data_IF_329585990109
#
_entry.id   IF_329585990109
#
_cell.length_a   1.000
_cell.length_b   1.000
_cell.length_c   1.000
_cell.angle_alpha   90.00
_cell.angle_beta   90.00
_cell.angle_gamma   90.00
#
_symmetry.space_group_name_H-M   'P 1'
#
loop_
_entity.id
_entity.type
_entity.pdbx_description
1 polymer ?
#
# COMPACT_ATOMS: atom_id res chain seq x y z
N UNK A 1 -19.09 13.47 6.50
CA UNK A 1 -17.97 12.28 6.54
C UNK A 1 -17.32 12.09 7.66
N UNK A 2 -17.24 12.64 8.82
CA UNK A 2 -16.80 12.86 10.36
C UNK A 2 -17.15 11.17 10.95
N UNK A 3 -19.04 11.02 10.81
CA UNK A 3 -19.02 9.77 11.63
C UNK A 3 -19.29 8.89 11.02
N UNK A 4 -18.65 8.20 9.91
CA UNK A 4 -18.43 6.96 9.29
C UNK A 4 -17.08 6.45 10.13
N UNK A 5 -16.27 7.34 10.17
CA UNK A 5 -14.91 7.04 10.81
C UNK A 5 -15.32 6.49 12.18
N UNK A 6 -14.82 5.19 12.46
CA UNK A 6 -14.67 4.85 13.90
C UNK A 6 -13.40 4.97 15.11
N UNK A 7 -12.57 5.96 14.51
CA UNK A 7 -11.40 6.77 15.70
C UNK A 7 -11.22 7.50 14.50
N UNK A 8 -10.89 7.95 16.08
CA UNK A 8 -10.69 10.01 15.85
C UNK A 8 -8.88 10.07 15.64
N UNK A 9 -8.62 11.07 14.81
CA UNK A 9 -7.27 11.27 15.21
C UNK A 9 -7.02 11.19 16.42
N UNK A 10 -7.58 12.17 16.99
CA UNK A 10 -6.59 12.22 18.52
C UNK A 10 -6.44 10.81 19.36
N UNK A 11 -7.92 10.20 19.31
CA UNK A 11 -8.01 8.98 20.01
C UNK A 11 -6.35 7.80 19.56
N UNK A 12 -6.28 8.25 18.12
CA UNK A 12 -4.80 7.36 17.32
C UNK A 12 -3.57 7.80 17.99
N UNK A 13 -3.75 9.36 18.13
CA UNK A 13 -2.54 10.05 18.75
C UNK A 13 -2.20 9.78 20.39
N UNK A 14 -3.20 9.64 21.04
CA UNK A 14 -2.69 8.69 22.49
C UNK A 14 -2.84 7.53 22.57
N UNK A 15 -2.77 6.49 22.07
CA UNK A 15 -2.51 5.27 21.39
C UNK A 15 -0.58 5.13 21.02
N UNK A 16 -0.53 6.41 20.18
CA UNK A 16 0.78 6.50 19.73
C UNK A 16 1.58 6.83 20.80
N UNK A 17 1.35 7.81 21.61
CA UNK A 17 2.35 8.17 23.12
C UNK A 17 2.55 7.24 23.84
N UNK A 18 1.34 6.26 24.12
CA UNK A 18 1.11 5.30 24.63
C UNK A 18 2.25 4.38 24.11
N UNK A 19 2.15 3.73 22.93
CA UNK A 19 3.14 3.16 22.35
C UNK A 19 4.71 3.40 22.46
N UNK A 20 4.26 4.66 22.31
CA UNK A 20 6.22 4.97 22.36
C UNK A 20 6.70 4.96 23.52
N UNK A 21 5.84 5.34 24.75
CA UNK A 21 6.15 5.02 26.18
C UNK A 21 6.62 3.86 26.68
N UNK A 22 5.70 2.89 26.04
CA UNK A 22 6.19 1.33 25.94
C UNK A 22 7.09 1.24 25.52
N UNK A 23 7.92 0.81 24.25
CA UNK A 23 8.93 1.07 23.38
C UNK A 23 10.27 1.58 24.13
N UNK A 24 10.18 3.07 24.79
CA UNK A 24 11.10 3.81 25.96
C UNK A 24 11.34 2.57 26.97
N UNK A 25 10.05 2.27 27.42
CA UNK A 25 10.43 1.35 28.40
C UNK A 25 10.98 -0.22 28.69
N UNK A 26 10.87 -0.55 27.45
CA UNK A 26 11.00 -1.93 26.73
C UNK A 26 13.05 -1.50 26.81
N UNK A 27 13.16 -0.38 26.18
CA UNK A 27 14.48 -0.47 26.02
C UNK A 27 15.15 -0.02 27.23
N UNK A 28 14.86 0.64 27.68
CA UNK A 28 15.10 1.39 29.30
C UNK A 28 15.31 -0.20 30.27
N UNK A 29 14.38 -0.92 30.12
CA UNK A 29 14.86 -1.43 31.19
C UNK A 29 15.63 -2.76 30.86
N UNK A 30 16.04 -3.07 29.70
CA UNK A 30 16.45 -4.07 28.93
C UNK A 30 18.14 -3.68 29.06
N UNK A 31 18.16 -2.24 28.50
CA UNK A 31 20.00 -1.66 28.16
C UNK A 31 20.08 -0.74 29.13
N UNK A 32 19.60 -0.13 30.10
CA UNK A 32 19.20 0.50 31.74
C UNK A 32 20.09 1.91 30.74
N UNK A 33 18.80 2.30 29.90
CA UNK A 33 19.10 3.79 29.25
C UNK A 33 19.38 4.97 30.39
N UNK A 34 20.28 6.15 29.79
CA UNK A 34 21.02 7.15 30.33
C UNK A 34 19.10 7.53 30.63
N UNK A 35 19.19 8.62 31.34
CA UNK A 35 18.05 9.90 31.19
C UNK A 35 18.26 10.68 30.25
N UNK A 36 19.37 10.97 30.15
CA UNK A 36 19.54 11.92 28.61
C UNK A 36 19.16 11.17 27.65
N UNK A 37 18.95 10.04 27.12
CA UNK A 37 18.84 9.77 26.05
C UNK A 37 17.61 8.94 25.85
N UNK A 38 16.75 9.12 27.03
CA UNK A 38 15.15 8.36 27.55
C UNK A 38 14.84 9.81 26.93
N UNK A 39 15.28 11.32 27.66
CA UNK A 39 14.32 12.23 27.25
C UNK A 39 14.77 13.09 25.79
N UNK A 40 15.91 12.68 25.35
CA UNK A 40 16.07 12.92 23.74
C UNK A 40 14.98 11.96 22.86
N UNK A 41 14.96 10.82 23.49
CA UNK A 41 14.43 9.90 22.83
C UNK A 41 12.77 10.24 23.07
N UNK A 42 12.12 10.99 23.72
CA UNK A 42 10.80 11.42 24.25
C UNK A 42 10.33 12.48 23.65
N UNK A 43 11.10 13.30 23.77
CA UNK A 43 11.68 14.67 23.06
C UNK A 43 10.82 15.74 24.61
N UNK A 44 11.38 15.16 25.52
CA UNK A 44 10.85 15.93 26.89
C UNK A 44 11.52 15.26 28.20
N UNK A 45 11.45 16.03 29.29
CA UNK A 45 12.63 15.72 30.11
C UNK A 45 11.75 15.60 31.35
N UNK A 46 11.98 14.44 31.65
CA UNK A 46 11.31 13.57 33.04
C UNK A 46 11.99 13.78 34.26
N UNK A 47 11.14 13.70 35.07
CA UNK A 47 11.94 13.67 36.37
C UNK A 47 12.50 12.23 36.81
N UNK A 48 13.65 11.69 37.00
CA UNK A 48 14.10 10.33 36.89
C UNK A 48 13.47 9.64 37.94
N UNK A 49 13.06 10.25 39.34
CA UNK A 49 12.54 9.45 40.42
C UNK A 49 10.78 9.64 40.00
N UNK A 50 10.06 10.26 38.85
CA UNK A 50 8.93 9.77 38.09
C UNK A 50 8.72 8.80 37.68
N UNK A 51 10.01 8.27 36.67
CA UNK A 51 10.36 6.76 35.59
C UNK A 51 11.00 6.18 36.70
N UNK A 52 10.24 5.05 36.82
CA UNK A 52 10.58 3.81 37.13
C UNK A 52 10.84 2.78 36.05
N UNK A 53 11.40 1.85 36.01
CA UNK A 53 11.19 0.84 34.93
C UNK A 53 10.22 -0.41 35.77
N UNK A 54 9.21 -0.53 34.63
CA UNK A 54 8.31 -1.19 34.83
C UNK A 54 6.71 -0.45 34.85
N UNK A 55 6.84 0.73 35.04
CA UNK A 55 5.66 1.78 35.49
C UNK A 55 4.87 2.51 34.08
N UNK A 56 5.56 1.93 32.54
CA UNK A 56 5.23 2.41 31.55
C UNK A 56 3.81 2.18 31.30
N UNK A 57 2.81 1.37 31.80
CA UNK A 57 1.66 1.19 31.71
C UNK A 57 0.15 1.70 32.43
N UNK A 58 0.88 1.94 34.05
CA UNK A 58 0.36 2.29 34.75
C UNK A 58 0.06 3.15 36.10
N UNK A 59 1.52 3.68 36.08
CA UNK A 59 2.51 4.54 36.45
C UNK A 59 2.85 6.12 35.96
N UNK A 60 2.56 6.01 34.38
CA UNK A 60 3.08 7.21 34.09
C UNK A 60 1.51 8.29 34.26
N UNK A 61 1.75 9.00 34.63
CA UNK A 61 0.32 10.28 34.47
C UNK A 61 0.37 10.70 33.24
N UNK A 62 -1.28 10.47 32.92
CA UNK A 62 -1.89 10.82 31.34
C UNK A 62 -1.45 12.40 30.97
N UNK A 63 -1.30 13.40 32.05
CA UNK A 63 -0.71 14.42 31.66
C UNK A 63 0.39 14.80 31.21
N UNK A 64 1.61 13.73 31.65
CA UNK A 64 2.90 13.77 31.16
C UNK A 64 3.15 12.85 29.70
N UNK A 65 2.20 12.18 29.57
CA UNK A 65 1.62 10.91 28.05
C UNK A 65 2.38 11.96 27.25
N UNK A 66 0.96 12.76 27.62
CA UNK A 66 0.64 13.87 26.82
C UNK A 66 1.34 15.28 26.28
N UNK A 67 2.38 15.18 26.72
CA UNK A 67 3.10 16.19 26.26
C UNK A 67 4.52 15.34 25.54
N UNK A 68 4.50 14.07 25.17
CA UNK A 68 5.70 13.20 24.13
C UNK A 68 5.50 14.00 22.98
N UNK A 69 7.02 14.59 22.56
CA UNK A 69 7.08 14.65 21.05
C UNK A 69 7.07 13.38 19.95
N UNK A 70 6.02 12.68 20.04
CA UNK A 70 5.60 11.47 19.04
C UNK A 70 5.91 11.93 17.50
N UNK A 71 6.10 13.20 17.06
CA UNK A 71 6.46 13.17 15.89
C UNK A 71 8.25 12.70 15.26
N UNK A 72 8.58 12.85 16.42
CA UNK A 72 10.59 12.67 15.95
C UNK A 72 10.48 10.60 15.89
N UNK A 73 9.23 10.00 15.68
CA UNK A 73 9.55 8.55 15.56
C UNK A 73 8.53 8.02 14.04
N UNK A 74 9.64 7.54 13.33
CA UNK A 74 9.32 6.88 12.30
C UNK A 74 7.81 6.15 11.92
N UNK A 75 7.62 5.16 13.23
CA UNK A 75 6.69 4.54 12.98
C UNK A 75 5.02 5.71 13.32
N UNK A 76 4.94 6.51 14.00
CA UNK A 76 4.33 7.64 13.86
C UNK A 76 3.48 8.12 12.59
N UNK A 77 4.41 8.64 11.88
CA UNK A 77 4.48 8.89 10.27
C UNK A 77 3.86 7.42 9.65
N UNK A 78 4.06 6.29 9.71
CA UNK A 78 3.81 5.44 9.01
C UNK A 78 2.00 4.98 9.66
N UNK A 79 1.91 5.00 10.59
CA UNK A 79 0.43 4.98 11.41
C UNK A 79 -0.32 5.77 10.89
N UNK A 80 0.23 7.33 10.80
CA UNK A 80 -0.25 8.49 10.27
C UNK A 80 -0.75 8.24 8.65
N UNK A 81 -0.18 7.75 8.09
CA UNK A 81 -0.38 7.80 6.86
C UNK A 81 -1.47 6.15 6.13
N UNK A 82 -1.48 5.31 6.95
CA UNK A 82 -1.79 3.85 6.90
C UNK A 82 -3.35 4.29 7.78
N UNK A 83 -3.53 5.40 8.58
CA UNK A 83 -4.86 6.21 8.93
C UNK A 83 -5.66 6.98 7.81
N UNK A 84 -4.80 7.77 7.59
CA UNK A 84 -5.26 8.58 5.93
C UNK A 84 -5.42 7.81 4.85
N UNK A 85 -5.00 6.74 4.88
CA UNK A 85 -5.19 5.91 3.51
C UNK A 85 -6.37 4.85 3.96
N UNK A 86 -6.13 4.61 5.20
CA UNK A 86 -7.61 3.59 5.61
C UNK A 86 -9.10 4.31 6.06
N UNK A 87 -8.76 5.61 6.43
CA UNK A 87 -10.32 5.93 6.39
C UNK A 87 -10.51 6.83 5.22
N UNK A 88 -9.60 7.15 4.33
CA UNK A 88 -9.83 8.19 3.04
C UNK A 88 -9.66 9.81 3.69
N UNK A 89 -8.95 10.03 4.66
CA UNK A 89 -9.28 11.25 5.08
C UNK A 89 -8.18 12.39 4.25
N UNK A 90 -8.13 13.49 4.39
CA UNK A 90 -7.43 14.49 3.96
C UNK A 90 -5.89 13.88 3.73
N UNK A 91 -4.88 14.20 3.10
CA UNK A 91 -3.55 13.43 2.84
C UNK A 91 -3.68 12.08 2.53
N UNK A 92 -4.80 11.07 2.11
CA UNK A 92 -4.49 10.21 1.68
C UNK A 92 -3.94 9.46 0.70
N UNK A 93 -3.36 10.20 0.25
CA UNK A 93 -2.80 10.14 -1.40
C UNK A 93 -1.47 11.19 -1.42
N UNK A 94 -1.32 11.38 -0.40
CA UNK A 94 0.54 12.42 -0.48
C UNK A 94 1.42 11.79 -0.12
N UNK A 95 1.86 9.80 -0.35
CA UNK A 95 2.80 9.48 -0.78
C UNK A 95 2.66 8.27 -1.31
N UNK A 96 3.71 7.60 -1.45
CA UNK A 96 4.09 6.46 -2.39
C UNK A 96 3.88 5.09 -1.62
N UNK A 97 2.37 4.97 -1.90
CA UNK A 97 1.70 3.59 -1.65
C UNK A 97 2.00 2.40 -0.99
N UNK A 98 3.13 2.18 -2.36
CA UNK A 98 4.15 1.14 -2.43
C UNK A 98 4.47 0.68 -1.56
N UNK A 99 5.67 2.28 -1.05
CA UNK A 99 6.71 2.02 -0.54
C UNK A 99 6.01 1.75 1.18
N UNK A 100 4.89 2.39 1.44
CA UNK A 100 4.47 2.51 2.63
C UNK A 100 3.54 1.44 2.99
N UNK A 101 2.69 0.16 2.36
CA UNK A 101 2.44 -0.93 1.76
C UNK A 101 4.03 -2.00 2.74
N UNK A 102 5.25 -1.39 2.49
CA UNK A 102 6.16 -2.66 2.64
C UNK A 102 6.57 -2.13 4.10
N UNK A 103 6.18 -0.48 4.39
CA UNK A 103 6.42 -0.14 5.66
C UNK A 103 6.15 -0.15 6.80
N UNK A 104 5.04 -0.64 6.60
CA UNK A 104 3.36 -1.09 7.62
C UNK A 104 3.25 -2.85 7.84
N UNK A 105 3.72 -3.43 7.00
CA UNK A 105 4.34 -4.84 7.43
C UNK A 105 4.87 -5.39 8.53
N UNK A 106 6.21 -4.27 8.86
CA UNK A 106 6.73 -4.83 9.95
C UNK A 106 6.38 -3.98 11.21
N UNK A 107 5.44 -2.75 10.98
CA UNK A 107 5.44 -2.26 12.18
C UNK A 107 4.12 -3.02 12.75
N UNK A 108 3.50 -3.41 12.09
CA UNK A 108 1.67 -4.56 12.31
C UNK A 108 2.55 -5.67 12.88
N UNK A 109 3.70 -6.20 12.62
CA UNK A 109 4.33 -7.61 12.95
C UNK A 109 4.60 -7.56 14.33
N UNK A 110 6.25 -6.48 14.36
CA UNK A 110 6.92 -5.98 15.58
C UNK A 110 6.47 -5.65 16.52
N UNK A 111 6.09 -4.24 16.68
CA UNK A 111 5.85 -3.41 17.42
C UNK A 111 4.87 -4.21 18.69
N UNK A 112 5.69 -4.09 20.00
CA UNK A 112 5.50 -5.09 21.19
C UNK A 112 3.97 -5.17 21.29
N UNK A 113 3.43 -6.39 21.46
CA UNK A 113 2.43 -6.82 21.65
C UNK A 113 1.89 -6.58 23.52
N UNK A 114 3.17 -6.98 24.46
CA UNK A 114 3.10 -6.75 25.60
C UNK A 114 4.55 -6.01 26.02
N UNK A 115 4.07 -4.85 27.15
CA UNK A 115 5.07 -4.32 27.79
C UNK A 115 6.04 -4.58 28.46
N UNK A 116 7.53 -4.65 28.91
CA UNK A 116 8.59 -5.43 30.05
C UNK A 116 7.90 -6.40 30.76
N UNK A 117 6.30 -6.06 31.63
CA UNK A 117 5.34 -6.50 32.72
C UNK A 117 5.08 -7.69 32.27
N UNK A 118 4.54 -7.79 30.77
CA UNK A 118 3.56 -8.71 30.27
C UNK A 118 2.01 -7.89 30.11
N UNK A 119 2.21 -6.66 30.60
CA UNK A 119 0.76 -5.87 30.13
C UNK A 119 0.67 -5.39 28.81
N UNK A 120 -0.66 -5.78 28.17
CA UNK A 120 -1.00 -5.86 27.06
C UNK A 120 -0.88 -4.27 26.32
N UNK A 121 -0.17 -3.99 25.24
CA UNK A 121 -0.04 -2.68 25.04
C UNK A 121 -1.11 -2.17 23.53
N UNK A 122 -1.25 -1.21 23.07
CA UNK A 122 -2.05 -0.71 22.24
C UNK A 122 -2.10 -1.49 20.82
N UNK A 123 -1.31 -2.44 20.32
CA UNK A 123 -1.43 -3.54 19.54
C UNK A 123 -2.12 -5.12 19.80
N UNK A 124 -2.51 -4.99 21.47
CA UNK A 124 -2.92 -6.32 21.74
C UNK A 124 -3.99 -6.23 22.51
N UNK A 125 -4.66 -5.32 22.40
CA UNK A 125 -5.94 -4.99 23.02
C UNK A 125 -7.00 -5.39 21.59
N UNK A 126 -7.98 -6.17 21.94
CA UNK A 126 -9.06 -6.54 21.83
C UNK A 126 -9.75 -5.43 20.35
N UNK A 127 -9.85 -4.48 20.74
CA UNK A 127 -10.16 -3.31 20.26
C UNK A 127 -8.51 -2.35 19.80
N UNK A 128 -7.75 -2.53 20.39
CA UNK A 128 -6.67 -1.93 19.60
C UNK A 128 -6.74 -1.20 18.64
N UNK A 129 -6.63 0.65 18.46
CA UNK A 129 -6.76 1.09 17.64
C UNK A 129 -5.76 1.21 16.62
N UNK A 130 -4.65 1.42 17.40
CA UNK A 130 -3.16 1.23 16.38
C UNK A 130 -3.23 -0.47 15.26
N UNK A 131 -3.87 -1.23 16.23
CA UNK A 131 -3.88 -2.59 15.01
C UNK A 131 -4.56 -2.60 14.33
N UNK A 132 -6.22 -2.18 14.71
CA UNK A 132 -7.31 -1.54 13.81
C UNK A 132 -7.07 -0.81 12.77
N UNK A 133 -6.46 0.13 12.98
CA UNK A 133 -5.62 1.26 11.87
C UNK A 133 -4.73 0.47 10.51
N UNK A 134 -3.99 -0.44 11.05
CA UNK A 134 -3.12 -0.49 10.47
C UNK A 134 -3.59 -2.33 9.72
N UNK A 135 -4.36 -2.66 10.03
CA UNK A 135 -5.62 -4.07 9.88
C UNK A 135 -6.53 -3.22 8.03
N UNK A 136 -7.05 -2.11 8.68
CA UNK A 136 -8.01 -1.67 7.82
C UNK A 136 -7.53 -1.10 6.83
N UNK A 137 -5.71 -0.25 7.10
CA UNK A 137 -5.30 0.26 5.83
C UNK A 137 -4.78 -1.55 4.48
N UNK A 138 -4.33 -2.75 5.41
CA UNK A 138 -4.01 -3.82 4.30
C UNK A 138 -5.27 -4.22 3.81
N UNK A 139 -6.27 -4.43 4.11
CA UNK A 139 -7.78 -4.58 3.45
C UNK A 139 -8.24 -3.32 2.58
N UNK A 140 -7.46 -2.33 2.72
CA UNK A 140 -8.75 -1.26 1.75
C UNK A 140 -6.68 -1.48 0.35
N UNK A 141 -6.15 -1.92 0.90
CA UNK A 141 -4.76 -1.87 -0.14
C UNK A 141 -5.01 -2.99 -1.46
N UNK A 142 -5.81 -4.37 -0.32
CA UNK A 142 -6.09 -5.20 -1.39
C UNK A 142 -7.24 -4.93 -1.75
N UNK A 143 -7.86 -4.43 -1.53
CA UNK A 143 -9.10 -4.02 -1.79
C UNK A 143 -8.98 -3.13 -3.48
N UNK A 144 -7.71 -2.08 -3.36
CA UNK A 144 -7.21 -1.10 -4.21
C UNK A 144 -6.56 -1.70 -5.14
N UNK A 145 -5.86 -2.71 -5.13
CA UNK A 145 -5.01 -3.98 -5.52
C UNK A 145 -5.54 -5.01 -6.22
N UNK A 146 -7.05 -5.18 -6.79
CA UNK A 146 -7.90 -6.08 -7.13
C UNK A 146 -7.52 -7.33 -6.28
N UNK A 147 -7.26 -7.89 -5.10
CA UNK A 147 -7.13 -8.98 -4.70
C UNK A 147 -8.61 -9.47 -3.79
N UNK A 148 -8.81 -10.81 -3.64
CA UNK A 148 -9.92 -11.02 -3.16
C UNK A 148 -9.83 -10.48 -1.65
N UNK A 149 -10.85 -10.48 -0.81
CA UNK A 149 -10.81 -10.21 0.61
C UNK A 149 -11.23 -11.45 1.70
N UNK A 150 -10.77 -11.14 2.72
CA UNK A 150 -10.97 -12.02 4.00
C UNK A 150 -12.42 -11.35 4.55
N UNK A 151 -13.19 -12.09 4.88
CA UNK A 151 -14.49 -11.76 5.67
C UNK A 151 -13.75 -11.04 6.78
N UNK A 152 -12.84 -11.13 7.34
CA UNK A 152 -12.25 -10.27 8.82
C UNK A 152 -11.32 -8.78 8.04
N UNK A 153 -11.47 -8.75 7.18
CA UNK A 153 -10.91 -7.69 5.64
C UNK A 153 -12.44 -6.92 5.25
N UNK A 154 -13.27 -7.46 4.95
CA UNK A 154 -14.76 -7.30 4.73
C UNK A 154 -15.11 -6.30 6.41
N UNK A 155 -15.11 -7.10 7.37
CA UNK A 155 -15.52 -6.65 8.95
C UNK A 155 -14.84 -5.11 8.58
N UNK A 156 -13.36 -5.28 8.90
CA UNK A 156 -13.31 -3.87 8.89
C UNK A 156 -13.36 -2.81 8.17
N UNK A 157 -13.68 -3.06 6.41
CA UNK A 157 -13.93 -1.71 5.80
C UNK A 157 -15.12 -1.87 6.07
N UNK A 158 -16.40 -2.74 6.65
CA UNK A 158 -17.22 -2.24 6.64
C UNK A 158 -17.83 -1.59 8.22
N UNK A 159 -17.04 -1.83 9.09
CA UNK A 159 -17.25 -1.34 10.35
C UNK A 159 -18.05 -2.62 11.19
N UNK A 160 -18.36 -3.53 10.66
CA UNK A 160 -18.98 -4.79 10.96
C UNK A 160 -18.37 -5.89 11.81
N UNK A 161 -19.02 -6.84 12.80
CA UNK A 161 -18.19 -8.35 13.26
C UNK A 161 -18.18 -9.21 12.29
N UNK A 162 -16.73 -9.63 12.31
CA UNK A 162 -16.75 -10.80 11.45
C UNK A 162 -18.43 -11.91 10.84
N UNK A 163 -19.06 -12.46 12.11
CA UNK A 163 -20.38 -12.80 12.42
C UNK A 163 -21.40 -12.37 11.50
N UNK A 164 -21.54 -11.19 11.53
CA UNK A 164 -22.58 -10.39 10.72
C UNK A 164 -22.17 -10.06 9.24
N UNK A 165 -21.04 -10.25 9.06
CA UNK A 165 -20.38 -10.16 7.35
C UNK A 165 -20.56 -11.66 7.02
N UNK A 166 -20.46 -12.58 7.90
CA UNK A 166 -20.79 -14.01 7.01
C UNK A 166 -22.16 -14.27 6.88
N UNK A 167 -22.93 -13.41 7.98
CA UNK A 167 -24.61 -13.89 7.88
C UNK A 167 -25.09 -12.87 6.67
N UNK A 168 -24.62 -11.84 6.28
CA UNK A 168 -24.71 -10.63 5.43
C UNK A 168 -24.17 -11.29 3.76
N UNK A 169 -23.35 -11.55 3.88
CA UNK A 169 -22.89 -12.95 2.47
C UNK A 169 -24.17 -13.54 2.14
N UNK A 170 -24.20 -14.59 3.24
CA UNK A 170 -24.83 -15.93 2.48
C UNK A 170 -26.43 -15.27 2.44
N UNK A 171 -26.74 -14.16 3.07
CA UNK A 171 -28.47 -14.03 2.48
C UNK A 171 -28.53 -13.21 1.16
N UNK A 172 -26.58 -13.14 0.59
CA UNK A 172 -27.28 -12.15 -0.44
C UNK A 172 -26.60 -12.97 -1.59
N UNK A 173 -26.33 -14.77 -1.49
CA UNK A 173 -26.31 -15.79 -2.35
C UNK A 173 -24.56 -15.57 -2.33
N UNK A 174 -23.32 -14.35 -2.03
CA UNK A 174 -22.69 -14.42 -2.35
C UNK A 174 -21.27 -15.77 -1.73
N UNK A 175 -20.42 -16.24 -2.56
CA UNK A 175 -20.12 -17.48 -2.26
C UNK A 175 -18.22 -17.43 -1.99
N UNK A 176 -17.88 -17.80 -0.78
CA UNK A 176 -16.86 -17.40 -0.45
C UNK A 176 -16.01 -18.23 -1.43
N UNK A 177 -14.70 -18.46 -1.86
CA UNK A 177 -13.80 -19.01 -2.26
C UNK A 177 -12.46 -19.10 -1.63
N UNK A 178 -11.98 -20.65 -2.10
CA UNK A 178 -10.48 -20.42 -1.37
C UNK A 178 -9.35 -19.00 -1.95
N UNK A 179 -9.09 -18.87 -0.98
CA UNK A 179 -7.90 -18.38 -1.66
C UNK A 179 -7.23 -18.98 -2.38
N UNK A 180 -6.83 -18.12 -3.39
CA UNK A 180 -6.08 -18.40 -4.80
C UNK A 180 -4.60 -18.77 -4.35
N UNK A 181 -3.96 -20.07 -4.60
CA UNK A 181 -2.69 -20.27 -4.11
C UNK A 181 -1.68 -18.92 -4.67
N UNK A 182 -1.37 -18.24 -3.38
CA UNK A 182 0.07 -17.31 -3.82
C UNK A 182 0.76 -17.84 -3.99
N UNK A 183 1.19 -17.54 -5.44
CA UNK A 183 2.24 -18.39 -6.25
C UNK A 183 2.44 -19.24 -6.93
N UNK A 184 1.17 -19.71 -7.64
CA UNK A 184 1.14 -20.32 -8.73
C UNK A 184 2.21 -20.06 -9.74
N UNK A 185 3.06 -19.13 -10.46
CA UNK A 185 4.10 -19.73 -10.55
C UNK A 185 4.33 -21.12 -10.15
N UNK A 186 3.97 -22.22 -11.49
CA UNK A 186 4.15 -23.69 -11.07
C UNK A 186 5.47 -23.80 -11.71
N UNK A 187 6.76 -23.51 -10.72
CA UNK A 187 8.00 -23.99 -10.71
C UNK A 187 7.86 -25.52 -10.29
N UNK A 188 7.93 -25.94 -11.75
CA UNK A 188 8.01 -27.68 -11.42
C UNK A 188 9.17 -27.62 -10.90
N UNK A 189 10.09 -28.18 -9.57
CA UNK A 189 10.72 -28.45 -8.63
C UNK A 189 9.96 -30.17 -8.69
N UNK A 190 11.25 -30.66 -9.15
CA UNK A 190 11.62 -31.97 -9.25
C UNK A 190 11.10 -32.55 -7.90
N UNK A 191 10.19 -33.46 -7.44
CA UNK A 191 10.04 -33.71 -6.34
C UNK A 191 11.23 -35.02 -5.25
N UNK A 192 12.70 -35.03 -5.72
CA UNK A 192 13.22 -36.29 -5.63
C UNK A 192 14.43 -35.45 -4.65
N UNK A 193 14.06 -34.49 -4.38
CA UNK A 193 15.16 -34.19 -2.70
C UNK A 193 14.56 -33.48 -1.41
N UNK A 194 14.91 -34.28 -0.46
CA UNK A 194 15.13 -33.99 0.78
C UNK A 194 13.77 -33.28 1.75
N UNK A 195 12.89 -33.80 2.53
CA UNK A 195 13.21 -33.72 3.90
C UNK A 195 12.24 -34.76 4.24
N UNK A 196 12.71 -35.53 5.14
CA UNK A 196 11.83 -36.26 5.84
C UNK A 196 10.14 -36.84 5.84
N UNK A 197 10.00 -37.94 5.56
CA UNK A 197 8.50 -38.21 5.64
C UNK A 197 8.18 -37.80 6.74
N UNK A 198 6.99 -36.76 7.22
CA UNK A 198 6.22 -36.62 8.53
C UNK A 198 5.37 -37.89 7.95
N UNK A 199 4.75 -37.84 9.36
CA UNK A 199 2.94 -39.22 8.98
C UNK A 199 2.22 -38.86 8.67
N UNK A 200 2.16 -39.08 7.48
CA UNK A 200 0.60 -39.08 6.74
C UNK A 200 -0.51 -39.46 7.63
N UNK A 201 -1.09 -38.78 8.34
CA UNK A 201 -2.30 -39.07 8.98
C UNK A 201 -3.34 -38.14 9.65
N UNK A 202 -2.96 -36.57 9.18
CA UNK A 202 -3.77 -35.14 9.25
C UNK A 202 -4.18 -34.99 7.96
N UNK A 203 -5.70 -35.35 7.36
CA UNK A 203 -6.37 -34.92 6.75
C UNK A 203 -6.61 -33.40 6.31
N UNK A 204 -5.24 -32.58 6.33
CA UNK A 204 -5.74 -31.28 5.62
C UNK A 204 -6.68 -31.35 5.37
N UNK A 205 -8.12 -31.10 6.36
CA UNK A 205 -8.86 -29.96 6.21
C UNK A 205 -8.50 -28.60 5.38
N UNK A 206 -8.90 -28.53 3.98
CA UNK A 206 -8.35 -27.77 3.40
C UNK A 206 -8.72 -26.45 3.84
N UNK A 207 -7.67 -25.50 3.33
CA UNK A 207 -7.53 -24.00 3.52
C UNK A 207 -9.59 -23.44 3.68
N UNK A 208 -10.39 -23.22 4.96
CA UNK A 208 -11.60 -22.86 4.50
C UNK A 208 -11.50 -21.55 3.44
N UNK A 209 -12.44 -22.27 2.47
CA UNK A 209 -12.81 -20.88 1.90
C UNK A 209 -13.89 -19.43 2.39
N UNK A 210 -13.02 -18.61 2.56
CA UNK A 210 -12.58 -17.06 3.44
C UNK A 210 -13.06 -15.81 2.75
N UNK A 211 -12.41 -16.22 1.55
CA UNK A 211 -12.43 -14.91 0.38
C UNK A 211 -13.43 -14.60 -0.10
N UNK A 212 -14.26 -13.41 -0.22
CA UNK A 212 -14.95 -13.04 -1.65
C UNK A 212 -14.32 -12.13 -2.83
N UNK A 213 -14.43 -12.53 -3.76
CA UNK A 213 -13.51 -12.52 -5.04
C UNK A 213 -13.70 -10.63 -4.57
N UNK A 214 -12.60 -9.60 -5.42
CA UNK A 214 -12.95 -8.39 -5.25
C UNK A 214 -13.53 -7.56 -5.89
N UNK A 215 -14.52 -7.56 -7.30
CA UNK A 215 -15.39 -7.28 -7.71
C UNK A 215 -16.70 -7.13 -6.99
N UNK A 216 -16.67 -8.12 -6.31
CA UNK A 216 -18.14 -9.25 -5.67
C UNK A 216 -18.07 -7.94 -4.22
N UNK A 217 -16.60 -8.37 -3.80
CA UNK A 217 -16.57 -7.45 -2.54
C UNK A 217 -16.70 -5.67 -2.75
N UNK A 218 -16.32 -5.52 -3.85
CA UNK A 218 -16.55 -3.72 -4.28
C UNK A 218 -18.09 -3.95 -3.73
N UNK A 219 -18.65 -4.11 -4.70
CA UNK A 219 -20.31 -4.18 -5.19
C UNK A 219 -21.08 -4.56 -3.58
N UNK A 220 -20.39 -5.50 -3.01
CA UNK A 220 -20.68 -5.73 -1.41
C UNK A 220 -21.09 -4.52 -0.33
N UNK A 221 -19.60 -3.74 -0.38
CA UNK A 221 -19.20 -2.90 0.29
C UNK A 221 -19.65 -1.67 0.35
N UNK A 222 -20.16 -1.11 -1.11
CA UNK A 222 -20.79 0.05 -1.99
C UNK A 222 -22.05 0.10 -1.22
N UNK A 223 -22.73 -1.38 -1.10
CA UNK A 223 -24.34 -0.90 -0.47
C UNK A 223 -23.73 -0.78 0.82
N UNK A 224 -22.82 -0.66 1.55
CA UNK A 224 -22.65 -0.63 3.58
C UNK A 224 -22.83 1.08 3.53
N UNK A 225 -23.71 0.94 4.69
CA UNK A 225 -23.67 2.79 5.16
C UNK A 225 -22.68 3.15 5.33
N UNK A 226 -21.96 1.88 6.33
CA UNK A 226 -20.42 2.63 7.25
C UNK A 226 -19.65 2.64 6.04
N UNK A 227 -19.49 1.47 4.93
CA UNK A 227 -18.25 1.98 4.44
C UNK A 227 -17.87 2.87 3.51
N UNK A 228 -15.85 3.37 3.61
CA UNK A 228 -15.58 4.62 2.96
C UNK A 228 -15.66 4.40 1.65
N UNK A 229 -16.48 4.87 0.58
CA UNK A 229 -15.38 4.63 -0.51
C UNK A 229 -13.96 5.25 -0.67
N UNK A 230 -13.35 4.73 -1.59
CA UNK A 230 -12.42 5.73 -1.76
C UNK A 230 -12.43 7.35 -2.31
N UNK A 231 -11.60 7.92 -1.92
CA UNK A 231 -11.80 9.40 -2.04
C UNK A 231 -11.10 9.06 -3.73
N UNK A 232 -11.77 9.44 -4.61
CA UNK A 232 -11.05 9.52 -5.94
C UNK A 232 -10.48 10.13 -6.47
N UNK A 233 -8.69 9.80 -6.17
CA UNK A 233 -7.62 10.88 -6.13
C UNK A 233 -7.79 11.43 -7.61
N UNK A 234 -8.44 13.20 -7.33
CA UNK A 234 -9.25 13.70 -7.94
C UNK A 234 -9.43 13.88 -9.53
N UNK A 235 -9.60 12.56 -10.48
CA UNK A 235 -9.48 11.97 -11.70
C UNK A 235 -7.72 11.52 -12.13
N UNK A 236 -6.71 12.55 -11.50
CA UNK A 236 -5.07 11.87 -11.35
C UNK A 236 -5.02 11.07 -10.62
N UNK A 237 -5.19 9.82 -11.18
CA UNK A 237 -4.40 8.74 -10.94
C UNK A 237 -2.74 9.58 -10.82
N UNK A 238 -2.15 9.03 -9.99
CA UNK A 238 -0.71 9.53 -10.17
C UNK A 238 0.24 9.15 -11.62
N UNK A 239 -0.22 9.29 -12.20
CA UNK A 239 -0.34 8.71 -13.84
C UNK A 239 1.35 8.74 -13.55
N UNK A 240 2.09 9.56 -13.31
CA UNK A 240 3.50 9.42 -13.25
C UNK A 240 4.31 8.27 -12.24
N UNK A 241 3.42 7.68 -11.39
CA UNK A 241 3.85 6.03 -10.66
C UNK A 241 3.32 5.22 -11.87
N UNK A 242 1.57 5.72 -12.17
CA UNK A 242 1.51 4.13 -13.14
C UNK A 242 2.47 4.13 -14.70
N UNK A 243 3.03 5.74 -15.10
CA UNK A 243 3.58 5.65 -16.04
C UNK A 243 5.33 4.93 -15.76
N UNK A 244 6.18 5.07 -14.99
CA UNK A 244 7.07 4.06 -13.79
C UNK A 244 6.72 2.79 -14.07
N UNK A 245 5.70 2.59 -13.31
CA UNK A 245 5.56 0.98 -13.45
C UNK A 245 5.27 0.24 -14.60
N UNK A 246 4.58 0.83 -16.10
CA UNK A 246 4.18 0.18 -16.80
C UNK A 246 5.20 0.00 -17.64
N UNK A 247 6.21 1.17 -17.61
CA UNK A 247 7.36 1.13 -18.23
C UNK A 247 8.92 -0.05 -17.56
N UNK A 248 8.56 -0.14 -16.28
CA UNK A 248 9.12 -1.32 -15.38
C UNK A 248 8.88 -2.76 -15.75
N UNK A 249 7.31 -2.61 -16.14
CA UNK A 249 7.03 -4.19 -16.34
C UNK A 249 7.04 -5.06 -17.56
N UNK A 250 6.49 -4.17 -18.74
CA UNK A 250 6.34 -4.13 -19.82
C UNK A 250 7.11 -3.81 -21.31
N UNK A 251 8.18 -4.51 -21.38
CA UNK A 251 8.94 -3.75 -22.53
C UNK A 251 8.59 -4.23 -24.08
N UNK A 252 7.74 -5.17 -24.44
CA UNK A 252 7.55 -6.10 -25.65
C UNK A 252 5.84 -4.91 -25.72
N UNK A 253 5.36 -3.72 -24.89
CA UNK A 253 4.21 -3.06 -25.64
C UNK A 253 4.13 -1.78 -25.65
N UNK A 254 5.35 -0.81 -26.29
CA UNK A 254 5.63 0.49 -26.21
C UNK A 254 4.33 1.28 -26.41
N UNK A 255 3.93 0.86 -27.91
CA UNK A 255 3.05 2.10 -28.03
C UNK A 255 1.45 2.21 -26.99
N UNK A 256 1.17 0.63 -26.39
CA UNK A 256 0.02 0.51 -25.77
C UNK A 256 0.51 1.23 -24.00
N UNK A 257 1.96 0.72 -23.62
CA UNK A 257 2.01 2.25 -22.75
C UNK A 257 1.44 3.17 -23.15
N UNK A 258 2.57 4.04 -24.23
CA UNK A 258 2.38 5.40 -24.16
C UNK A 258 1.42 5.68 -24.21
N UNK A 259 0.29 5.14 -25.40
CA UNK A 259 -1.22 5.63 -25.38
C UNK A 259 -2.06 5.56 -24.06
N UNK A 260 -1.67 4.35 -22.82
CA UNK A 260 -2.01 4.91 -21.76
C UNK A 260 -1.83 5.74 -20.83
N UNK A 261 -0.07 6.13 -20.68
CA UNK A 261 0.24 7.09 -20.15
C UNK A 261 0.35 8.49 -20.76
N UNK A 262 -0.37 9.02 -22.08
CA UNK A 262 -0.75 9.81 -22.70
C UNK A 262 -1.97 10.13 -22.09
N UNK A 263 -3.11 8.87 -22.10
CA UNK A 263 -4.29 9.23 -21.78
C UNK A 263 -4.84 9.28 -20.22
N UNK A 264 -3.66 9.19 -19.47
CA UNK A 264 -3.89 9.16 -17.52
C UNK A 264 -3.21 10.82 -17.53
N UNK A 265 -2.32 10.84 -18.15
CA UNK A 265 -1.74 12.42 -17.79
C UNK A 265 -2.80 13.72 -18.25
N UNK A 266 -3.79 13.29 -19.27
CA UNK A 266 -4.72 14.34 -19.67
C UNK A 266 -4.14 15.48 -20.13
N UNK A 267 -2.58 15.68 -20.78
CA UNK A 267 -2.08 16.20 -21.80
C UNK A 267 -2.14 15.93 -23.01
N UNK A 268 -2.87 16.97 -23.71
CA UNK A 268 -3.38 17.03 -24.99
C UNK A 268 -2.39 17.20 -26.09
N UNK A 269 -2.73 16.83 -27.56
CA UNK A 269 -2.02 16.23 -28.19
C UNK A 269 -0.87 17.46 -28.86
N UNK A 270 -1.57 18.71 -28.92
CA UNK A 270 -0.47 19.70 -29.38
C UNK A 270 0.52 20.32 -28.12
N UNK A 271 -0.24 19.76 -26.75
CA UNK A 271 0.76 20.59 -25.88
C UNK A 271 2.11 19.56 -25.66
N UNK A 272 2.02 18.26 -26.02
CA UNK A 272 3.21 17.01 -26.18
C UNK A 272 4.11 17.99 -27.59
N UNK A 273 3.42 17.84 -28.60
CA UNK A 273 3.71 18.24 -29.75
C UNK A 273 5.11 19.44 -29.50
N UNK A 274 4.25 20.52 -28.90
CA UNK A 274 4.99 21.61 -28.64
C UNK A 274 6.20 21.64 -27.42
N UNK A 275 5.87 20.70 -26.47
CA UNK A 275 7.17 20.45 -25.54
C UNK A 275 8.16 19.61 -26.20
N UNK A 276 7.92 18.67 -26.90
CA UNK A 276 8.79 17.84 -28.05
C UNK A 276 9.74 18.72 -28.87
N UNK A 277 9.10 19.70 -29.43
CA UNK A 277 9.03 20.48 -30.63
C UNK A 277 9.24 19.20 -31.78
N UNK A 278 8.35 18.84 -31.77
CA UNK A 278 8.32 17.92 -33.43
C UNK A 278 6.36 17.96 -33.91
N UNK A 279 6.42 17.74 -35.12
CA UNK A 279 4.75 18.40 -35.50
C UNK A 279 3.59 16.96 -34.64
N UNK A 280 2.22 17.59 -34.84
CA UNK A 280 1.16 16.22 -34.06
C UNK A 280 1.59 15.17 -34.91
N UNK A 281 1.60 14.95 -36.12
CA UNK A 281 1.69 13.76 -36.88
C UNK A 281 2.87 12.85 -36.37
N UNK A 282 3.85 13.70 -35.93
CA UNK A 282 4.77 12.63 -35.41
C UNK A 282 4.66 12.08 -34.15
N UNK A 283 4.10 12.91 -32.89
CA UNK A 283 3.28 11.74 -31.84
C UNK A 283 2.48 11.70 -31.99
N UNK A 284 1.33 11.62 -32.88
CA UNK A 284 0.32 10.72 -33.40
C UNK A 284 1.04 9.64 -33.86
N UNK A 285 1.66 9.59 -34.36
CA UNK A 285 2.44 7.95 -35.41
C UNK A 285 2.90 7.51 -33.93
N UNK A 286 3.99 8.22 -32.85
CA UNK A 286 4.55 7.44 -32.19
C UNK A 286 3.77 6.69 -30.93
N UNK A 287 2.51 7.36 -30.94
CA UNK A 287 1.79 7.36 -29.66
C UNK A 287 0.87 6.02 -30.39
N UNK A 288 0.55 5.75 -31.76
CA UNK A 288 -0.32 4.73 -33.13
C UNK A 288 0.61 3.75 -33.06
N UNK A 289 2.12 4.05 -32.61
CA UNK A 289 3.05 2.71 -32.79
C UNK A 289 3.69 2.31 -34.19
N UNK A 290 3.05 3.32 -34.93
CA UNK A 290 2.97 3.62 -36.23
C UNK A 290 5.10 4.05 -36.76
N UNK A 291 5.25 4.20 -37.83
CA UNK A 291 6.73 4.51 -38.16
C UNK A 291 6.83 6.18 -38.23
N UNK A 292 7.74 6.59 -37.42
CA UNK A 292 8.52 8.10 -37.49
C UNK A 292 9.92 8.21 -37.42
N UNK A 293 10.15 9.76 -38.02
CA UNK A 293 11.64 9.34 -37.48
C UNK A 293 12.37 9.47 -36.23
N UNK A 294 13.43 8.62 -35.94
CA UNK A 294 13.68 8.28 -34.94
C UNK A 294 14.88 10.21 -34.38
N UNK A 295 14.27 10.56 -33.09
CA UNK A 295 14.47 11.76 -33.08
C UNK A 295 15.30 11.30 -30.86
N UNK A 296 15.88 11.38 -30.37
CA UNK A 296 16.45 10.53 -29.62
C UNK A 296 16.36 12.23 -28.65
N UNK A 297 16.45 13.05 -28.89
CA UNK A 297 16.56 14.26 -28.13
C UNK A 297 14.91 14.29 -27.54
N UNK A 298 13.81 14.59 -28.51
CA UNK A 298 12.53 14.03 -28.89
C UNK A 298 12.00 13.18 -27.61
N UNK A 299 12.37 12.26 -27.94
CA UNK A 299 12.22 11.07 -26.54
C UNK A 299 12.16 11.55 -25.72
N UNK A 300 13.66 11.98 -25.54
CA UNK A 300 14.16 12.23 -24.19
C UNK A 300 12.97 13.45 -23.37
N UNK A 301 12.70 14.74 -24.21
CA UNK A 301 12.00 15.64 -23.99
C UNK A 301 10.62 15.05 -23.46
N UNK A 302 9.73 14.08 -23.89
CA UNK A 302 8.65 13.43 -23.81
C UNK A 302 8.55 12.91 -22.52
N UNK A 303 9.74 11.60 -22.43
CA UNK A 303 9.95 10.96 -21.29
C UNK A 303 10.20 12.11 -19.72
N UNK A 304 10.71 13.60 -19.80
CA UNK A 304 10.69 14.49 -19.07
C UNK A 304 8.93 14.83 -19.19
N UNK A 305 8.67 14.75 -19.77
CA UNK A 305 7.13 15.51 -19.83
C UNK A 305 5.73 14.43 -19.11
N UNK A 306 6.22 13.07 -19.35
CA UNK A 306 5.74 12.02 -18.44
C UNK A 306 6.52 11.83 -17.18
N UNK A 307 7.25 12.44 -17.23
CA UNK A 307 7.89 12.11 -15.65
C UNK A 307 8.43 10.22 -15.48
N UNK A 308 9.13 10.28 -16.53
CA UNK A 308 9.42 8.97 -16.94
C UNK A 308 11.18 9.02 -16.78
N UNK A 309 11.76 8.25 -16.37
CA UNK A 309 13.48 7.26 -16.79
C UNK A 309 13.63 7.81 -17.95
N UNK A 310 14.66 8.80 -18.31
CA UNK A 310 14.68 9.21 -19.70
C UNK A 310 15.28 8.09 -20.88
N UNK A 311 16.57 7.76 -20.00
CA UNK A 311 17.00 6.50 -20.80
C UNK A 311 16.25 5.21 -21.16
N UNK A 312 15.27 4.92 -20.20
CA UNK A 312 14.79 3.68 -20.24
C UNK A 312 13.43 3.81 -21.24
N UNK A 313 12.65 5.14 -21.29
CA UNK A 313 11.96 5.42 -22.24
C UNK A 313 12.45 5.86 -23.78
N UNK A 314 13.30 6.41 -23.52
CA UNK A 314 14.60 6.71 -25.38
C UNK A 314 14.73 5.05 -25.59
N UNK A 315 15.12 4.43 -25.01
CA UNK A 315 15.46 3.03 -25.61
C UNK A 315 14.56 1.75 -25.89
N UNK A 316 13.27 2.04 -25.06
CA UNK A 316 12.40 1.51 -25.73
C UNK A 316 11.35 1.71 -27.04
N UNK A 317 11.27 3.38 -26.96
CA UNK A 317 10.92 4.10 -27.99
C UNK A 317 11.98 3.54 -29.17
N UNK A 318 13.00 3.27 -29.05
CA UNK A 318 14.19 3.45 -30.39
C UNK A 318 14.00 1.83 -30.57
N UNK A 319 14.11 1.27 -29.65
CA UNK A 319 13.85 -0.47 -30.16
C UNK A 319 12.28 -0.61 -30.96
N UNK A 320 11.37 -0.25 -30.44
CA UNK A 320 9.99 -0.40 -30.98
C UNK A 320 9.94 0.47 -32.37
N UNK A 321 10.86 1.99 -32.65
CA UNK A 321 10.68 2.36 -33.82
C UNK A 321 11.68 1.31 -35.17
N UNK A 322 12.37 0.92 -34.81
CA UNK A 322 13.36 0.06 -35.56
C UNK A 322 13.13 -1.31 -35.57
N UNK A 323 12.35 -2.26 -34.85
CA UNK A 323 11.33 -3.43 -35.45
C UNK A 323 10.18 -2.75 -35.88
N UNK A 324 9.79 -2.07 -35.96
CA UNK A 324 8.62 -1.12 -37.19
C UNK A 324 8.84 -0.62 -38.13
N UNK A 325 10.65 -0.32 -38.45
CA UNK A 325 10.99 -0.10 -39.35
C UNK A 325 11.39 -1.51 -40.23
N UNK A 326 12.12 -2.57 -39.71
CA UNK A 326 11.90 -3.87 -40.42
C UNK A 326 11.14 -4.35 -40.93
N UNK A 327 10.20 -4.44 -39.87
CA UNK A 327 8.35 -5.19 -40.60
C UNK A 327 8.09 -4.68 -41.67
N UNK A 328 8.36 -3.54 -42.83
CA UNK A 328 8.29 -3.14 -43.80
C UNK A 328 8.52 -4.18 -44.72
N UNK A 329 7.24 -4.93 -45.35
CA UNK A 329 7.18 -6.05 -46.46
C UNK A 329 8.18 -5.40 -47.41
N UNK A 330 9.03 -5.92 -47.62
CA UNK A 330 9.93 -5.71 -49.34
C UNK A 330 8.87 -6.40 -50.45
N UNK A 331 7.85 -6.11 -51.09
CA UNK A 331 6.90 -5.87 -51.76
C UNK A 331 5.88 -4.98 -51.90
N UNK A 332 5.95 -4.08 -52.56
CA UNK A 332 5.41 -4.96 -54.38
C UNK A 332 6.41 -3.84 -55.36
N UNK A 333 7.28 -4.63 -55.58
CA UNK A 333 7.86 -4.50 -57.11
C UNK A 333 8.13 -5.91 -57.82
N UNK A 334 7.15 -6.50 -58.33
CA UNK A 334 7.26 -7.28 -59.74
C UNK A 334 5.83 -7.58 -60.37
#
# INVERSE_FOLDING_TARGET
MSDKIPISRDQLEDDLRQMTAVMVGIVGALFHFPQEMRDQFLGVEIDGEAWSPGFYTDGIDDGDIAQFNVEQHPFVAIVRHAYDYAYQVEGAHDFDLEALSDDVAPVREQLPAQDINGLPTPMNYVDGRIRKVLDTFVARYDLNSGNSLSVEQLALLANMSPATVRTSLNKEGLRLVDPAPKGSKVINLDPSEEWGTRPSGYEKKGPKRNQLGNAEALDWLSRRRSFIPNKQVGTGVDWKTAAKNAFAEDVNNFPAVLKRIVKLSGISRPEIAAAVQKSEDWVDGLIGGERVEIDIAALVRFAGLVQVPPARFASQAVAHLLEAADQTPESMDQ
#
